data_IF_083440100633
#
_entry.id   IF_083440100633
#
_cell.length_a   1.000
_cell.length_b   1.000
_cell.length_c   1.000
_cell.angle_alpha   90.00
_cell.angle_beta   90.00
_cell.angle_gamma   90.00
#
_symmetry.space_group_name_H-M   'P 1'
#
loop_
_entity.id
_entity.type
_entity.pdbx_description
1 polymer ?
#
# COMPACT_ATOMS: atom_id res chain seq x y z
N UNK A 1 7.00 -22.17 -9.86
CA UNK A 1 6.16 -22.08 -10.88
C UNK A 1 6.82 -20.48 -11.69
N UNK A 2 7.37 -20.79 -13.07
CA UNK A 2 7.11 -20.14 -13.59
C UNK A 2 6.21 -18.76 -13.53
N UNK A 3 6.14 -17.11 -13.70
CA UNK A 3 5.00 -16.17 -13.44
C UNK A 3 4.21 -16.41 -14.81
N UNK A 4 5.03 -16.96 -15.71
CA UNK A 4 3.89 -17.15 -17.16
C UNK A 4 3.08 -18.74 -17.13
N UNK A 5 3.05 -19.12 -16.43
CA UNK A 5 1.74 -20.39 -15.97
C UNK A 5 0.84 -20.14 -14.71
N UNK A 6 0.13 -19.58 -14.06
CA UNK A 6 -0.49 -19.12 -13.43
C UNK A 6 -1.73 -19.01 -14.13
N UNK A 7 -2.69 -19.61 -13.43
CA UNK A 7 -4.20 -19.68 -13.81
C UNK A 7 -4.74 -18.63 -13.58
N UNK A 8 -5.14 -17.59 -15.06
CA UNK A 8 -5.95 -15.97 -14.96
C UNK A 8 -7.23 -16.76 -14.79
N UNK A 9 -7.87 -15.53 -13.53
CA UNK A 9 -9.21 -16.16 -13.07
C UNK A 9 -9.95 -14.70 -13.42
N UNK A 10 -11.47 -14.45 -13.38
CA UNK A 10 -11.98 -13.55 -13.85
C UNK A 10 -13.22 -12.78 -12.42
N UNK A 11 -13.64 -12.13 -12.06
CA UNK A 11 -14.81 -11.80 -11.31
C UNK A 11 -15.48 -12.86 -11.29
N UNK A 12 -16.06 -13.54 -11.84
CA UNK A 12 -16.94 -14.22 -12.03
C UNK A 12 -16.55 -15.39 -11.30
N UNK A 13 -15.42 -15.73 -11.46
CA UNK A 13 -14.48 -17.24 -11.24
C UNK A 13 -13.85 -17.17 -9.85
N UNK A 14 -13.95 -16.09 -9.09
CA UNK A 14 -14.12 -15.45 -8.01
C UNK A 14 -14.82 -15.54 -6.92
N UNK A 15 -16.51 -15.46 -7.89
CA UNK A 15 -17.76 -15.16 -7.42
C UNK A 15 -18.13 -16.91 -6.91
N UNK A 16 -17.83 -17.70 -8.56
CA UNK A 16 -17.61 -19.20 -8.40
C UNK A 16 -17.27 -19.74 -7.14
N UNK A 17 -15.80 -19.52 -6.68
CA UNK A 17 -15.27 -20.18 -5.98
C UNK A 17 -15.94 -19.58 -4.19
N UNK A 18 -16.19 -18.71 -4.26
CA UNK A 18 -16.61 -18.21 -2.99
C UNK A 18 -18.51 -18.80 -2.78
N UNK A 19 -18.79 -18.88 -3.66
CA UNK A 19 -20.05 -19.44 -3.86
C UNK A 19 -20.04 -21.01 -3.46
N UNK A 20 -19.09 -21.82 -4.29
CA UNK A 20 -18.82 -22.99 -3.72
C UNK A 20 -18.44 -23.75 -2.41
N UNK A 21 -17.33 -22.60 -2.15
CA UNK A 21 -17.28 -22.59 -0.83
C UNK A 21 -18.31 -22.28 0.38
N UNK A 22 -18.86 -21.79 -0.05
CA UNK A 22 -20.16 -21.16 1.45
C UNK A 22 -20.98 -22.74 0.83
N UNK A 23 -21.43 -23.21 -0.18
CA UNK A 23 -22.65 -24.27 -0.50
C UNK A 23 -22.15 -25.41 0.27
N UNK A 24 -20.68 -26.02 0.26
CA UNK A 24 -19.57 -27.19 0.70
C UNK A 24 -19.39 -26.50 2.17
N UNK A 25 -19.67 -25.42 3.15
CA UNK A 25 -20.07 -25.34 4.54
C UNK A 25 -18.23 -25.08 4.70
N UNK A 26 -17.47 -24.80 4.04
CA UNK A 26 -15.80 -24.75 4.17
C UNK A 26 -15.58 -23.24 4.23
N UNK A 27 -14.26 -22.99 4.67
CA UNK A 27 -14.30 -22.20 5.60
C UNK A 27 -12.97 -21.39 4.99
N UNK A 28 -12.58 -19.93 4.94
CA UNK A 28 -12.10 -19.27 4.23
C UNK A 28 -10.78 -18.27 5.07
N UNK A 29 -9.54 -18.48 5.09
CA UNK A 29 -7.85 -17.71 5.57
C UNK A 29 -7.77 -16.52 4.81
N UNK A 30 -8.07 -15.48 4.95
CA UNK A 30 -7.20 -14.45 3.97
C UNK A 30 -6.29 -13.61 4.36
N UNK A 31 -5.18 -13.64 3.71
CA UNK A 31 -3.86 -12.95 3.74
C UNK A 31 -3.94 -11.97 3.03
N UNK A 32 -2.87 -10.75 3.60
CA UNK A 32 -2.78 -9.59 2.97
C UNK A 32 -1.14 -9.06 2.92
N UNK A 33 -0.83 -8.25 2.45
CA UNK A 33 0.66 -7.87 2.33
C UNK A 33 1.60 -7.68 3.36
N UNK A 34 2.48 -7.74 3.65
CA UNK A 34 2.96 -7.01 5.28
C UNK A 34 3.33 -5.58 5.45
N UNK A 35 3.40 -4.87 6.69
CA UNK A 35 3.01 -3.66 7.06
C UNK A 35 1.96 -2.85 6.00
N UNK A 36 0.48 -3.77 6.04
CA UNK A 36 -0.60 -3.17 5.35
C UNK A 36 -1.13 -2.01 5.09
N UNK A 37 -1.60 -1.50 4.34
CA UNK A 37 -2.17 -0.18 3.95
C UNK A 37 -3.78 -0.33 4.27
N UNK A 38 -4.53 0.60 3.71
CA UNK A 38 -6.10 1.04 3.55
C UNK A 38 -6.31 0.21 2.60
N UNK A 39 -5.89 -0.33 1.66
CA UNK A 39 -6.51 -1.12 0.51
C UNK A 39 -6.28 -2.62 1.03
N UNK A 40 -5.37 -2.89 1.54
CA UNK A 40 -4.85 -4.23 1.90
C UNK A 40 -5.89 -4.65 2.92
N UNK A 41 -5.94 -3.65 3.87
CA UNK A 41 -6.91 -3.97 5.17
C UNK A 41 -8.34 -3.92 4.56
N UNK A 42 -8.91 -3.02 3.90
CA UNK A 42 -10.07 -2.62 3.02
C UNK A 42 -10.36 -3.64 2.50
N UNK A 43 -9.86 -4.04 1.75
CA UNK A 43 -10.06 -5.27 0.43
C UNK A 43 -10.17 -6.49 1.52
N UNK A 44 -9.53 -6.96 2.27
CA UNK A 44 -9.50 -8.11 3.26
C UNK A 44 -10.80 -8.39 3.86
N UNK A 45 -11.10 -7.42 4.54
CA UNK A 45 -12.51 -7.13 5.42
C UNK A 45 -13.36 -7.01 4.49
N UNK A 46 -13.49 -6.32 2.78
CA UNK A 46 -14.38 -6.37 2.54
C UNK A 46 -14.55 -7.70 1.67
N UNK A 47 -14.10 -8.33 1.32
CA UNK A 47 -13.81 -10.03 1.23
C UNK A 47 -14.74 -10.83 2.38
N UNK A 48 -14.11 -10.84 3.74
CA UNK A 48 -14.94 -11.14 5.06
C UNK A 48 -16.12 -11.01 5.21
N UNK A 49 -16.43 -9.98 4.74
CA UNK A 49 -17.89 -9.80 4.97
C UNK A 49 -18.37 -10.46 4.11
N UNK A 50 -18.37 -10.16 2.24
CA UNK A 50 -19.05 -10.95 1.39
C UNK A 50 -18.77 -12.17 1.93
N UNK A 51 -17.95 -13.01 2.63
CA UNK A 51 -18.01 -14.57 2.90
C UNK A 51 -18.91 -14.88 3.77
N UNK A 52 -19.12 -13.69 5.28
CA UNK A 52 -20.14 -13.59 6.05
C UNK A 52 -21.52 -13.92 5.35
N UNK A 53 -22.00 -13.15 4.48
CA UNK A 53 -22.85 -12.76 3.85
C UNK A 53 -23.38 -14.48 3.11
N UNK A 54 -22.51 -15.26 2.39
CA UNK A 54 -22.64 -16.64 1.98
C UNK A 54 -22.18 -17.38 2.85
N UNK A 55 -22.43 -17.28 4.26
CA UNK A 55 -22.29 -18.20 5.25
C UNK A 55 -20.93 -19.20 5.31
N UNK A 56 -20.01 -18.21 5.02
CA UNK A 56 -18.92 -18.70 4.85
C UNK A 56 -17.93 -18.19 6.18
N UNK A 57 -17.54 -19.61 7.28
CA UNK A 57 -16.33 -18.70 8.04
C UNK A 57 -15.43 -18.22 7.69
N UNK A 58 -14.59 -17.10 8.04
CA UNK A 58 -13.66 -16.26 7.15
C UNK A 58 -13.02 -15.52 7.94
N UNK A 59 -11.37 -15.62 8.32
CA UNK A 59 -10.71 -14.00 8.68
C UNK A 59 -9.79 -14.05 8.02
N UNK A 60 -9.29 -12.44 8.37
CA UNK A 60 -8.03 -12.32 7.57
C UNK A 60 -6.77 -11.97 8.78
N UNK A 61 -5.49 -12.44 7.74
CA UNK A 61 -4.66 -12.36 9.21
C UNK A 61 -3.10 -12.12 8.42
N UNK A 62 -2.62 -11.34 8.70
CA UNK A 62 -1.21 -11.11 7.99
C UNK A 62 -0.08 -11.01 8.82
N UNK A 63 1.28 -10.62 8.75
CA UNK A 63 2.57 -11.04 9.50
C UNK A 63 2.23 -10.00 10.77
N UNK A 64 1.92 -9.03 10.08
CA UNK A 64 2.23 -7.32 11.00
C UNK A 64 0.30 -6.96 11.51
N UNK A 65 0.75 -6.82 12.46
CA UNK A 65 -0.71 -6.05 12.97
C UNK A 65 -1.03 -4.65 12.56
N UNK A 66 -2.09 -3.97 11.37
CA UNK A 66 -2.21 -2.92 10.70
C UNK A 66 -2.32 -2.43 11.48
N UNK A 67 -2.27 -0.83 10.84
CA UNK A 67 -1.67 0.08 12.22
C UNK A 67 -3.15 0.55 13.25
N UNK A 68 -3.04 1.33 13.96
CA UNK A 68 -4.16 1.83 14.50
C UNK A 68 -5.66 2.42 14.07
N UNK A 69 -4.94 2.78 13.42
CA UNK A 69 -6.02 3.69 12.52
C UNK A 69 -6.77 3.16 11.39
N UNK A 70 -6.12 2.30 10.60
CA UNK A 70 -6.80 1.46 9.98
C UNK A 70 -8.22 0.15 10.91
N UNK A 71 -8.13 0.06 12.49
CA UNK A 71 -8.79 -0.56 13.07
C UNK A 71 -10.34 -0.16 12.79
N UNK A 72 -10.93 0.38 12.53
CA UNK A 72 -12.41 0.67 11.91
C UNK A 72 -12.65 -0.08 10.68
N UNK A 73 -11.76 -0.36 10.15
CA UNK A 73 -12.05 -1.60 8.93
C UNK A 73 -12.47 -3.11 9.35
N UNK A 74 -11.91 -3.29 10.90
CA UNK A 74 -12.42 -4.70 11.46
C UNK A 74 -13.72 -5.35 11.41
N UNK A 75 -14.11 -6.16 11.00
CA UNK A 75 -15.59 -6.68 11.50
C UNK A 75 -15.78 -7.87 11.88
N UNK A 76 -15.83 -7.03 13.36
CA UNK A 76 -16.09 -7.88 14.69
C UNK A 76 -14.88 -8.59 14.98
N UNK A 77 -13.96 -8.75 14.13
CA UNK A 77 -12.67 -9.40 14.66
C UNK A 77 -11.34 -8.43 15.24
N UNK A 78 -10.94 -8.63 16.39
CA UNK A 78 -10.31 -7.76 17.18
C UNK A 78 -8.42 -7.25 16.99
N UNK A 79 -8.33 -8.44 15.93
CA UNK A 79 -6.57 -8.46 15.55
C UNK A 79 -6.80 -9.18 14.38
N UNK A 80 -6.12 -8.69 13.85
CA UNK A 80 -4.89 -9.14 12.36
C UNK A 80 -4.14 -10.06 12.56
N UNK A 81 -3.48 -10.20 13.44
CA UNK A 81 -1.96 -10.73 13.24
C UNK A 81 -2.39 -11.95 12.99
N UNK A 82 -1.29 -12.45 12.40
CA UNK A 82 -0.99 -14.72 12.11
C UNK A 82 -0.90 -15.01 13.23
N UNK A 83 -1.61 -16.07 13.55
CA UNK A 83 -1.61 -17.28 14.48
C UNK A 83 -0.82 -18.43 14.54
N UNK A 84 0.26 -18.92 14.95
CA UNK A 84 0.81 -19.91 14.44
C UNK A 84 0.06 -21.25 13.99
N UNK A 85 0.16 -21.56 12.91
CA UNK A 85 -0.83 -22.36 12.41
C UNK A 85 -2.05 -22.36 12.18
N UNK A 86 -2.78 -21.18 12.45
CA UNK A 86 -3.88 -20.99 12.18
C UNK A 86 -4.47 -21.42 11.21
N UNK A 87 -3.82 -21.60 9.87
CA UNK A 87 -3.91 -21.91 8.29
C UNK A 87 -4.43 -23.24 8.28
N UNK A 88 -4.40 -24.18 9.45
CA UNK A 88 -4.73 -25.51 9.52
C UNK A 88 -6.08 -25.85 9.85
N UNK A 89 -6.95 -24.62 10.41
CA UNK A 89 -8.29 -24.95 10.95
C UNK A 89 -8.74 -24.21 9.77
N UNK A 90 -8.36 -23.56 8.00
CA UNK A 90 -9.27 -23.63 7.57
C UNK A 90 -8.88 -24.47 6.05
N UNK A 91 -10.55 -24.46 5.24
CA UNK A 91 -10.26 -25.33 4.04
C UNK A 91 -9.67 -24.43 3.30
N UNK A 92 -9.82 -23.14 2.64
CA UNK A 92 -9.33 -22.59 1.63
C UNK A 92 -8.49 -21.53 2.09
N UNK A 93 -7.36 -20.79 1.32
CA UNK A 93 -6.49 -20.13 1.57
C UNK A 93 -6.54 -19.10 0.41
N UNK A 94 -6.56 -17.63 0.70
CA UNK A 94 -6.32 -16.61 -0.47
C UNK A 94 -5.52 -15.44 0.17
N UNK A 95 -4.72 -14.93 -0.69
CA UNK A 95 -4.15 -13.96 -0.53
C UNK A 95 -4.65 -12.45 -1.66
N UNK A 96 -5.16 -11.62 -0.64
CA UNK A 96 -5.56 -10.24 -1.46
C UNK A 96 -4.20 -9.01 -1.29
N UNK A 97 -4.14 -8.29 -1.95
CA UNK A 97 -3.31 -7.14 -2.41
C UNK A 97 -1.95 -7.51 -2.12
N UNK A 98 -1.38 -8.74 -2.84
CA UNK A 98 0.14 -9.46 -2.88
C UNK A 98 0.48 -9.83 -4.28
N UNK A 99 1.55 -8.80 -4.29
CA UNK A 99 2.23 -9.06 -5.97
C UNK A 99 2.69 -10.16 -5.99
N UNK A 100 3.73 -10.83 -4.80
CA UNK A 100 4.31 -12.25 -5.40
C UNK A 100 4.77 -12.27 -3.08
N UNK A 101 4.99 -13.21 -3.28
CA UNK A 101 5.58 -14.35 -1.93
C UNK A 101 6.11 -13.59 -0.61
N UNK A 102 7.24 -12.61 -1.60
CA UNK A 102 7.72 -11.67 -0.40
C UNK A 102 6.77 -11.05 0.22
N UNK A 103 5.79 -10.35 -0.15
CA UNK A 103 4.81 -9.03 0.22
C UNK A 103 3.89 -10.20 1.36
N UNK A 104 3.78 -11.24 1.76
CA UNK A 104 3.30 -11.81 2.67
C UNK A 104 4.39 -12.09 4.00
N UNK A 105 5.39 -11.56 3.67
CA UNK A 105 6.61 -11.13 4.88
C UNK A 105 7.29 -12.71 5.43
N UNK A 106 6.67 -12.57 6.83
CA UNK A 106 7.22 -14.56 7.61
C UNK A 106 6.24 -15.37 7.03
N UNK A 107 5.19 -15.03 6.42
CA UNK A 107 4.12 -16.07 5.99
C UNK A 107 4.55 -16.23 4.40
N UNK A 108 5.76 -16.10 3.88
CA UNK A 108 6.04 -16.26 2.55
C UNK A 108 5.97 -18.14 2.39
N UNK A 109 6.73 -18.59 3.56
CA UNK A 109 6.05 -20.46 3.56
C UNK A 109 5.23 -20.75 3.17
N UNK A 110 4.09 -19.92 3.49
CA UNK A 110 2.69 -20.71 3.19
C UNK A 110 1.79 -20.20 1.73
N UNK A 111 2.83 -19.69 0.64
CA UNK A 111 2.63 -19.10 -0.27
C UNK A 111 2.13 -20.43 -1.59
N UNK A 112 2.92 -21.70 -0.91
CA UNK A 112 2.42 -22.56 -2.11
C UNK A 112 0.64 -23.03 -1.72
N UNK A 113 0.51 -22.75 -0.54
CA UNK A 113 -0.92 -22.92 0.32
C UNK A 113 -2.04 -22.25 -0.33
N UNK A 114 -1.92 -21.24 -1.11
CA UNK A 114 -2.79 -20.00 -1.35
C UNK A 114 -3.42 -20.85 -2.38
N UNK A 115 -4.82 -21.00 -2.55
CA UNK A 115 -5.97 -21.39 -3.33
C UNK A 115 -5.77 -20.36 -4.60
N UNK A 116 -6.38 -19.31 -4.10
CA UNK A 116 -6.67 -18.51 -5.46
C UNK A 116 -5.89 -17.01 -4.42
N UNK A 117 -5.68 -15.55 -5.58
CA UNK A 117 -4.93 -14.32 -5.41
C UNK A 117 -6.15 -13.82 -5.75
N UNK A 118 -6.37 -12.13 -5.32
CA UNK A 118 -6.79 -11.03 -5.64
C UNK A 118 -6.16 -10.13 -5.87
N UNK A 119 -5.52 -9.50 -7.21
CA UNK A 119 -3.99 -8.31 -6.99
C UNK A 119 -4.68 -7.69 -8.16
N UNK A 120 -4.02 -5.91 -8.06
CA UNK A 120 -4.01 -5.11 -8.90
C UNK A 120 -2.64 -4.56 -9.36
N UNK A 121 -1.51 -5.57 -8.68
CA UNK A 121 -0.37 -5.27 -8.91
C UNK A 121 0.20 -5.64 -10.67
N UNK A 122 0.69 -4.34 -11.55
CA UNK A 122 1.46 -4.32 -12.67
C UNK A 122 2.66 -5.22 -12.76
N UNK A 123 3.54 -5.33 -11.50
CA UNK A 123 4.75 -5.83 -11.02
C UNK A 123 4.52 -6.85 -9.99
N UNK A 124 4.90 -8.33 -10.73
CA UNK A 124 4.68 -9.17 -9.42
C UNK A 124 4.80 -10.23 -10.25
N UNK A 125 5.17 -11.42 -9.13
CA UNK A 125 5.34 -12.50 -9.54
C UNK A 125 4.06 -13.61 -8.94
N UNK A 126 2.94 -13.87 -9.72
CA UNK A 126 1.53 -14.50 -8.83
C UNK A 126 2.40 -15.77 -8.43
N UNK A 127 1.60 -16.76 -7.17
CA UNK A 127 2.28 -17.88 -6.91
C UNK A 127 1.21 -18.57 -6.81
N UNK A 128 -0.23 -18.17 -7.08
CA UNK A 128 -1.28 -18.77 -6.77
C UNK A 128 -2.24 -18.29 -8.59
N UNK A 129 -3.67 -19.24 -8.33
CA UNK A 129 -4.64 -18.92 -9.81
C UNK A 129 -5.03 -17.68 -9.59
N UNK A 130 -4.51 -16.62 -10.35
CA UNK A 130 -5.20 -15.14 -9.72
C UNK A 130 -6.44 -14.23 -10.58
N UNK A 131 -6.88 -13.15 -10.07
CA UNK A 131 -7.88 -12.37 -10.42
C UNK A 131 -6.52 -11.49 -10.68
N UNK A 132 -6.66 -10.71 -11.40
CA UNK A 132 -5.26 -9.49 -11.80
C UNK A 132 -6.00 -8.81 -12.85
N UNK A 133 -5.72 -7.80 -12.50
CA UNK A 133 -6.28 -6.39 -13.10
C UNK A 133 -5.25 -5.40 -12.99
N UNK A 134 -4.30 -5.42 -13.39
CA UNK A 134 -3.20 -3.94 -13.09
C UNK A 134 -4.04 -2.35 -13.84
N UNK A 135 -4.95 -2.22 -14.26
CA UNK A 135 -5.63 -1.48 -14.74
C UNK A 135 -6.62 -0.31 -13.73
N UNK A 136 -6.96 -1.48 -12.43
CA UNK A 136 -7.49 -0.98 -11.58
C UNK A 136 -6.80 -0.01 -10.60
N UNK A 137 -7.04 0.82 -9.92
CA UNK A 137 -6.31 1.80 -8.85
C UNK A 137 -6.05 1.00 -7.78
N UNK A 138 -6.95 0.37 -7.36
CA UNK A 138 -6.94 -0.60 -6.01
C UNK A 138 -7.65 -2.00 -6.46
N UNK A 139 -6.73 -2.90 -5.24
CA UNK A 139 -7.52 -4.07 -4.85
C UNK A 139 -8.92 -4.42 -4.92
N UNK A 140 -9.52 -3.21 -3.74
CA UNK A 140 -11.34 -2.80 -3.39
C UNK A 140 -12.34 -2.97 -4.95
N UNK A 141 -11.24 -2.34 -5.49
CA UNK A 141 -12.11 -2.22 -7.17
C UNK A 141 -12.26 -3.91 -7.57
N UNK A 142 -11.46 -4.74 -7.80
CA UNK A 142 -11.85 -6.10 -8.28
C UNK A 142 -12.73 -6.80 -7.01
N UNK A 143 -12.39 -6.88 -5.89
CA UNK A 143 -13.79 -7.50 -4.62
C UNK A 143 -14.90 -6.37 -5.09
N UNK A 144 -15.12 -5.40 -5.38
CA UNK A 144 -16.16 -4.62 -5.53
C UNK A 144 -16.76 -5.48 -6.93
N UNK A 145 -15.87 -5.92 -7.90
CA UNK A 145 -16.28 -6.22 -9.35
C UNK A 145 -16.79 -7.73 -8.88
N UNK A 146 -16.35 -8.35 -7.77
CA UNK A 146 -16.75 -9.81 -7.07
C UNK A 146 -18.24 -9.27 -6.96
N UNK A 147 -18.21 -8.92 -5.72
CA UNK A 147 -19.77 -8.08 -4.96
C UNK A 147 -20.50 -7.57 -5.97
N UNK A 148 -20.30 -7.17 -7.15
CA UNK A 148 -21.65 -6.97 -8.10
C UNK A 148 -21.98 -8.39 -8.66
N UNK A 149 -21.24 -9.08 -9.33
CA UNK A 149 -21.54 -10.57 -9.83
C UNK A 149 -22.14 -11.21 -8.63
N UNK A 150 -21.56 -11.34 -7.28
CA UNK A 150 -22.73 -12.19 -6.47
C UNK A 150 -24.01 -11.15 -6.10
N UNK A 151 -24.51 -10.12 -6.36
CA UNK A 151 -25.16 -9.35 -6.14
C UNK A 151 -25.97 -9.71 -7.02
N UNK A 152 -25.73 -9.91 -8.14
CA UNK A 152 -26.39 -9.80 -9.54
C UNK A 152 -27.04 -11.49 -9.87
N UNK A 153 -26.31 -12.46 -8.87
CA UNK A 153 -26.36 -13.59 -9.24
C UNK A 153 -27.78 -14.08 -7.88
N UNK A 154 -28.11 -12.96 -6.90
CA UNK A 154 -28.83 -12.68 -6.04
C UNK A 154 -28.45 -13.92 -4.68
N UNK A 155 -26.94 -13.93 -5.24
CA UNK A 155 -26.38 -14.65 -3.71
C UNK A 155 -25.75 -13.95 -2.09
N UNK A 156 -25.92 -12.48 -2.66
CA UNK A 156 -25.97 -11.29 -1.23
C UNK A 156 -26.74 -10.17 -1.44
N UNK A 157 -26.98 -9.72 -0.19
CA UNK A 157 -27.59 -8.32 -0.71
C UNK A 157 -26.51 -7.09 -0.58
N UNK A 158 -26.38 -6.08 -1.29
CA UNK A 158 -26.10 -4.98 -1.22
C UNK A 158 -25.39 -4.89 0.30
N UNK A 159 -24.74 -4.45 0.94
CA UNK A 159 -24.36 -3.28 2.57
C UNK A 159 -23.52 -2.60 2.27
N UNK A 160 -23.92 -1.59 3.24
CA UNK A 160 -22.91 -0.25 3.68
C UNK A 160 -21.39 -0.62 4.29
N UNK A 161 -21.62 -1.37 4.94
CA UNK A 161 -20.56 -2.36 5.44
C UNK A 161 -19.31 -2.68 4.81
N UNK A 162 -19.83 -3.56 3.77
CA UNK A 162 -19.09 -3.76 2.72
C UNK A 162 -18.68 -2.67 1.90
N UNK A 163 -19.72 -2.02 1.54
CA UNK A 163 -19.32 -0.51 0.49
C UNK A 163 -18.45 0.43 1.41
N UNK A 164 -18.22 0.91 2.78
CA UNK A 164 -17.36 1.54 3.66
C UNK A 164 -15.80 0.68 3.36
N UNK A 165 -15.73 -0.91 3.22
CA UNK A 165 -14.31 -0.94 3.56
C UNK A 165 -13.82 -1.30 1.75
N UNK A 166 -14.78 -1.39 1.00
CA UNK A 166 -14.22 -1.23 -0.51
C UNK A 166 -14.06 0.32 -0.90
N UNK A 167 -14.65 1.58 0.16
CA UNK A 167 -14.62 2.66 -0.30
C UNK A 167 -13.17 3.35 0.44
N UNK A 168 -12.49 2.58 1.46
CA UNK A 168 -11.19 2.73 2.18
C UNK A 168 -10.37 2.12 1.34
N UNK A 169 -10.57 1.22 0.70
CA UNK A 169 -9.24 0.89 -0.08
C UNK A 169 -9.11 1.45 -0.94
N UNK A 170 -10.21 2.04 -1.93
CA UNK A 170 -10.04 2.63 -3.41
C UNK A 170 -9.64 3.87 -2.95
N UNK A 171 -10.02 4.85 -1.93
CA UNK A 171 -9.42 5.66 -1.63
C UNK A 171 -8.01 6.18 -1.03
N UNK A 172 -7.60 4.78 -0.06
CA UNK A 172 -6.06 4.73 0.53
C UNK A 172 -5.50 4.97 -0.95
N UNK A 173 -5.69 3.95 -1.59
CA UNK A 173 -4.54 3.59 -2.69
C UNK A 173 -4.73 4.48 -3.97
N UNK A 174 -5.70 5.59 -4.06
CA UNK A 174 -5.73 6.60 -4.92
C UNK A 174 -5.35 8.00 -3.79
N UNK A 175 -4.87 7.87 -2.90
CA UNK A 175 -4.58 9.06 -1.97
C UNK A 175 -5.82 10.20 -2.15
N UNK A 176 -6.85 9.51 -2.05
CA UNK A 176 -8.09 10.37 -1.93
C UNK A 176 -8.25 10.86 -3.34
N UNK A 177 -8.26 10.19 -4.60
CA UNK A 177 -8.73 10.12 -6.06
C UNK A 177 -7.95 11.59 -6.00
N UNK A 178 -6.69 11.55 -5.78
CA UNK A 178 -5.64 12.66 -6.11
C UNK A 178 -4.60 12.06 -6.86
N UNK A 179 -4.09 10.70 -7.13
CA UNK A 179 -2.83 9.90 -7.61
C UNK A 179 -3.45 9.78 -9.34
N UNK A 180 -2.53 9.65 -9.97
CA UNK A 180 -2.50 9.20 -11.04
C UNK A 180 -3.38 7.83 -11.73
N UNK A 181 -3.31 7.17 -10.76
CA UNK A 181 -4.18 6.03 -11.13
C UNK A 181 -5.29 5.70 -10.94
N UNK A 182 -6.10 7.12 -10.40
CA UNK A 182 -7.25 7.02 -10.74
C UNK A 182 -8.25 7.37 -12.12
N UNK A 183 -9.11 6.72 -12.43
CA UNK A 183 -9.46 6.02 -13.45
C UNK A 183 -11.22 7.11 -13.31
N UNK A 184 -11.69 7.09 -14.61
CA UNK A 184 -13.06 7.89 -14.74
C UNK A 184 -13.93 6.36 -14.17
N UNK A 185 -13.23 4.94 -13.94
CA UNK A 185 -14.21 3.70 -13.49
C UNK A 185 -14.18 3.86 -12.19
N UNK A 186 -12.89 4.46 -11.32
CA UNK A 186 -12.46 4.46 -9.96
C UNK A 186 -13.39 5.46 -9.44
N UNK A 187 -13.70 6.36 -9.77
CA UNK A 187 -14.69 7.45 -9.68
C UNK A 187 -16.25 7.13 -9.73
N UNK A 188 -16.61 6.09 -11.19
CA UNK A 188 -17.94 5.55 -10.82
C UNK A 188 -17.99 4.31 -9.57
N UNK A 189 -16.86 4.08 -9.52
CA UNK A 189 -17.09 2.91 -8.34
C UNK A 189 -17.24 3.38 -6.99
N UNK A 190 -16.59 4.69 -6.58
CA UNK A 190 -16.56 5.29 -5.75
C UNK A 190 -18.01 6.01 -5.67
N UNK A 191 -18.59 6.56 -6.57
CA UNK A 191 -19.95 6.79 -6.48
C UNK A 191 -20.85 5.92 -5.99
N UNK A 192 -21.03 4.69 -6.65
CA UNK A 192 -21.74 3.77 -6.37
C UNK A 192 -21.29 3.43 -4.91
N UNK A 193 -20.15 3.23 -4.22
CA UNK A 193 -20.26 3.02 -3.08
C UNK A 193 -20.30 4.15 -1.85
N UNK A 194 -20.48 4.97 -2.66
CA UNK A 194 -21.13 6.05 -1.67
C UNK A 194 -22.70 6.44 -1.95
N UNK A 195 -23.48 5.98 -2.56
CA UNK A 195 -24.73 5.58 -2.55
C UNK A 195 -25.07 4.84 -1.57
N UNK A 196 -24.29 4.11 -1.61
CA UNK A 196 -24.66 2.26 -0.82
C UNK A 196 -24.35 2.93 0.65
N UNK A 197 -23.48 3.88 0.62
CA UNK A 197 -23.11 4.11 2.17
C UNK A 197 -24.06 5.60 2.47
N UNK A 198 -24.34 6.38 1.79
CA UNK A 198 -25.29 7.66 2.38
C UNK A 198 -27.19 6.60 2.14
N UNK A 199 -27.25 5.89 1.68
CA UNK A 199 -28.46 5.11 1.45
C UNK A 199 -28.60 4.35 3.38
N UNK A 200 -27.71 4.03 3.60
CA UNK A 200 -27.86 3.34 4.72
C UNK A 200 -27.98 4.05 5.89
N UNK A 201 -29.19 4.09 6.77
CA UNK A 201 -29.28 4.74 7.98
C UNK A 201 -28.94 4.02 9.03
N UNK A 202 -27.71 3.39 9.35
CA UNK A 202 -27.16 2.14 10.08
C UNK A 202 -26.28 2.69 11.18
N UNK A 203 -26.00 4.21 10.89
CA UNK A 203 -25.19 5.05 11.84
C UNK A 203 -23.79 4.42 11.84
N UNK A 204 -23.33 4.11 10.87
CA UNK A 204 -21.99 3.72 10.43
C UNK A 204 -21.16 4.84 9.84
N UNK A 205 -19.77 4.71 9.94
CA UNK A 205 -19.22 6.15 9.56
C UNK A 205 -19.60 6.31 7.61
N UNK A 206 -19.70 7.57 7.57
CA UNK A 206 -19.73 7.97 6.25
C UNK A 206 -18.48 8.46 5.32
N UNK A 207 -18.66 8.83 3.86
CA UNK A 207 -16.90 8.73 3.44
C UNK A 207 -16.51 10.05 3.93
N UNK A 208 -16.78 10.74 4.28
CA UNK A 208 -15.90 12.36 4.89
C UNK A 208 -15.16 11.51 6.23
N UNK A 209 -15.84 10.78 6.59
CA UNK A 209 -15.25 9.69 7.86
C UNK A 209 -14.59 9.52 7.90
N UNK A 210 -14.17 8.62 6.83
CA UNK A 210 -13.54 7.16 6.17
C UNK A 210 -12.35 8.54 5.98
N UNK A 211 -12.54 9.08 4.92
CA UNK A 211 -11.42 9.90 4.11
C UNK A 211 -10.38 10.39 5.23
N UNK A 212 -11.16 11.43 6.17
CA UNK A 212 -10.74 11.85 7.35
C UNK A 212 -9.57 11.03 8.21
N UNK A 213 -9.95 9.86 8.19
CA UNK A 213 -9.38 8.87 9.08
C UNK A 213 -8.36 8.31 8.14
N UNK A 214 -8.20 8.23 7.06
CA UNK A 214 -7.46 7.95 6.23
C UNK A 214 -6.23 9.08 6.23
N UNK A 215 -6.81 9.93 5.37
CA UNK A 215 -5.63 10.75 4.91
C UNK A 215 -5.52 12.55 5.99
N UNK A 216 -6.14 13.04 6.98
CA UNK A 216 -6.10 14.08 7.42
C UNK A 216 -6.09 13.78 9.01
N UNK A 217 -6.42 12.80 9.44
CA UNK A 217 -5.68 12.48 10.81
C UNK A 217 -4.58 11.59 11.46
N UNK A 218 -3.65 12.98 11.70
CA UNK A 218 -2.63 12.52 12.65
C UNK A 218 -2.33 12.35 13.74
N UNK A 219 -1.47 11.70 14.73
CA UNK A 219 -1.25 11.90 15.81
C UNK A 219 -0.28 12.83 16.22
N UNK A 220 -0.12 13.21 17.51
CA UNK A 220 0.69 14.12 18.04
C UNK A 220 2.04 14.21 17.94
N UNK A 221 2.32 12.65 18.04
CA UNK A 221 3.31 12.28 17.29
C UNK A 221 4.07 12.94 16.36
N UNK A 222 3.17 12.12 15.16
CA UNK A 222 3.41 12.72 13.79
C UNK A 222 3.21 14.52 13.54
N UNK A 223 2.48 14.77 14.18
CA UNK A 223 2.26 16.37 14.15
C UNK A 223 3.64 17.18 14.42
N UNK A 224 4.10 16.63 15.46
CA UNK A 224 5.75 16.91 15.77
C UNK A 224 7.14 16.50 14.93
N UNK A 225 6.52 15.33 14.62
CA UNK A 225 7.60 14.84 13.54
C UNK A 225 7.48 15.58 11.94
N UNK A 226 6.47 16.20 11.70
CA UNK A 226 6.40 16.66 10.45
C UNK A 226 6.74 18.26 10.81
N UNK A 227 6.34 19.39 12.20
CA UNK A 227 7.07 20.04 12.62
C UNK A 227 8.72 19.82 12.56
N UNK A 228 9.19 18.96 12.77
CA UNK A 228 10.59 18.67 13.18
C UNK A 228 11.25 18.89 11.69
N UNK A 229 10.48 17.92 10.86
CA UNK A 229 11.22 17.88 8.83
C UNK A 229 11.31 18.95 8.18
N UNK A 230 9.70 20.26 9.25
CA UNK A 230 10.27 21.37 8.26
C UNK A 230 11.15 22.26 8.84
N UNK A 231 11.77 22.04 9.96
CA UNK A 231 12.79 22.94 10.35
C UNK A 231 14.06 22.43 10.09
N UNK A 232 14.28 21.19 9.60
CA UNK A 232 15.39 20.49 9.32
C UNK A 232 15.77 20.52 8.07
N UNK A 233 14.91 20.78 6.94
CA UNK A 233 14.15 20.73 5.71
C UNK A 233 15.64 21.25 4.92
N UNK A 234 16.52 20.77 3.80
CA UNK A 234 17.69 20.78 3.21
C UNK A 234 17.16 20.53 1.74
N UNK A 235 18.44 21.11 0.82
CA UNK A 235 17.80 20.99 -0.54
C UNK A 235 19.75 20.83 -0.83
N UNK A 236 19.45 19.96 -2.29
CA UNK A 236 20.80 19.51 -2.81
C UNK A 236 20.59 19.66 -4.62
N UNK A 237 21.55 19.87 -5.42
CA UNK A 237 21.51 19.92 -6.59
C UNK A 237 21.44 20.91 -7.05
N UNK A 238 21.53 22.24 -6.86
CA UNK A 238 20.66 22.96 -7.11
C UNK A 238 19.17 23.81 -6.78
N UNK A 239 18.57 22.80 -5.83
CA UNK A 239 17.23 22.79 -4.99
C UNK A 239 16.41 21.85 -5.62
N UNK A 240 17.00 21.79 -6.90
CA UNK A 240 15.99 20.39 -7.58
C UNK A 240 15.73 19.23 -6.30
N UNK A 241 16.69 19.20 -5.89
CA UNK A 241 16.51 17.97 -4.94
C UNK A 241 15.87 18.36 -3.28
N UNK A 242 15.22 18.08 -2.56
CA UNK A 242 14.75 18.29 -1.59
C UNK A 242 14.98 17.31 -0.39
N UNK A 243 15.43 17.36 1.32
CA UNK A 243 15.05 16.55 2.10
C UNK A 243 15.37 16.69 3.50
N UNK A 244 15.10 15.60 4.27
CA UNK A 244 15.17 15.86 5.38
C UNK A 244 16.17 14.51 6.35
N UNK A 245 17.08 14.66 7.05
CA UNK A 245 17.30 13.76 7.87
C UNK A 245 16.87 13.63 9.50
N UNK A 246 16.70 12.81 10.04
CA UNK A 246 16.19 12.29 11.05
C UNK A 246 16.86 11.05 11.84
N UNK A 247 17.94 12.32 12.98
CA UNK A 247 18.74 11.77 13.46
C UNK A 247 18.36 10.93 15.08
N UNK A 248 18.86 10.22 15.67
CA UNK A 248 18.52 9.35 16.99
C UNK A 248 17.97 10.66 17.80
N UNK A 249 19.45 11.10 17.92
CA UNK A 249 19.51 12.13 19.33
C UNK A 249 18.52 13.34 19.14
N UNK A 250 18.27 13.62 17.47
CA UNK A 250 16.74 14.49 17.42
C UNK A 250 15.21 13.72 17.72
N UNK A 251 15.15 12.54 17.45
CA UNK A 251 14.11 11.58 17.52
C UNK A 251 14.26 11.44 18.63
N UNK A 252 15.39 11.24 20.17
CA UNK A 252 15.15 11.38 21.61
C UNK A 252 14.70 12.80 21.77
N UNK A 253 15.10 13.60 21.83
CA UNK A 253 15.11 15.09 22.73
C UNK A 253 13.68 15.76 22.08
N UNK A 254 12.73 15.11 21.05
CA UNK A 254 11.36 15.57 20.70
C UNK A 254 10.57 15.00 20.98
N UNK A 255 11.04 13.14 21.61
CA UNK A 255 10.12 12.22 22.04
C UNK A 255 9.18 11.59 20.77
N UNK A 256 10.14 11.62 19.88
CA UNK A 256 9.83 10.79 18.72
C UNK A 256 9.76 9.62 18.71
N UNK A 257 9.30 8.60 17.95
CA UNK A 257 9.91 7.06 17.72
C UNK A 257 9.60 7.08 16.31
N UNK A 258 9.68 5.93 15.40
CA UNK A 258 10.03 5.34 14.08
C UNK A 258 8.98 5.34 13.40
N UNK A 259 7.74 5.22 13.92
CA UNK A 259 6.16 5.20 13.79
C UNK A 259 5.50 6.67 12.91
N UNK A 260 6.33 7.63 13.94
CA UNK A 260 5.74 8.99 14.21
C UNK A 260 6.27 9.81 12.24
N UNK A 261 6.81 8.89 12.11
CA UNK A 261 8.11 9.45 10.50
C UNK A 261 7.70 8.83 9.17
N UNK A 262 6.61 8.21 9.49
CA UNK A 262 6.05 6.94 8.74
C UNK A 262 5.57 8.08 7.05
N UNK A 263 4.80 8.78 6.64
CA UNK A 263 4.07 9.70 5.86
C UNK A 263 5.54 11.16 5.23
N UNK A 264 6.20 11.25 6.29
CA UNK A 264 7.54 12.42 6.25
C UNK A 264 7.89 12.55 4.60
N UNK A 265 8.12 11.85 4.24
CA UNK A 265 8.61 11.09 2.51
C UNK A 265 7.73 12.07 1.64
N UNK A 266 6.58 12.61 1.58
CA UNK A 266 5.75 13.91 0.97
C UNK A 266 6.07 14.78 1.25
N UNK A 267 7.13 15.50 2.23
CA UNK A 267 7.20 16.92 2.75
C UNK A 267 7.99 17.28 1.77
N UNK A 268 9.27 16.47 1.54
CA UNK A 268 10.06 17.25 0.89
C UNK A 268 10.00 17.50 -0.60
N UNK A 269 9.02 16.67 -1.23
CA UNK A 269 8.80 16.48 -2.79
C UNK A 269 7.49 17.29 -2.68
N UNK A 270 7.15 17.57 -2.14
CA UNK A 270 5.71 18.82 -2.13
C UNK A 270 6.30 20.24 -2.24
N UNK A 271 7.48 20.68 -2.17
CA UNK A 271 8.00 21.96 -2.10
C UNK A 271 8.20 22.01 -3.85
N UNK A 272 7.49 23.02 -4.62
CA UNK A 272 7.40 23.83 -6.14
C UNK A 272 8.53 24.13 -6.67
N UNK A 273 8.65 23.18 -7.52
CA UNK A 273 10.13 23.27 -8.48
C UNK A 273 10.83 22.08 -8.34
N UNK A 274 10.77 21.45 -6.83
CA UNK A 274 11.82 20.21 -6.50
C UNK A 274 11.16 18.54 -7.29
N UNK A 275 11.92 18.51 -8.19
CA UNK A 275 12.08 17.49 -8.81
C UNK A 275 12.20 16.11 -8.32
N UNK A 276 12.79 15.68 -7.29
CA UNK A 276 12.68 14.68 -6.14
C UNK A 276 12.97 14.78 -4.24
N UNK A 277 12.13 14.02 -4.05
CA UNK A 277 12.54 14.07 -2.51
C UNK A 277 13.24 13.14 -1.93
N UNK A 278 14.03 13.21 -0.59
CA UNK A 278 14.30 12.12 0.01
C UNK A 278 14.30 12.01 1.70
N UNK A 279 14.20 11.11 2.52
CA UNK A 279 14.41 11.46 3.80
C UNK A 279 15.18 10.18 4.38
N UNK A 280 15.85 10.53 4.98
CA UNK A 280 16.85 9.61 5.62
C UNK A 280 17.05 9.73 7.16
N UNK A 281 16.66 8.15 8.21
CA UNK A 281 16.42 8.05 8.88
C UNK A 281 17.02 7.40 9.97
N UNK A 282 17.55 7.67 10.22
CA UNK A 282 18.34 6.76 11.29
C UNK A 282 17.87 6.31 12.65
N UNK A 283 18.00 4.54 12.84
CA UNK A 283 17.19 3.67 13.69
C UNK A 283 17.66 4.01 14.83
N UNK A 284 16.53 4.23 15.97
CA UNK A 284 16.83 3.87 17.41
C UNK A 284 17.61 2.53 17.96
N UNK A 285 17.71 1.51 17.34
CA UNK A 285 17.84 0.07 17.87
C UNK A 285 19.51 0.55 17.56
N UNK A 286 20.05 0.81 16.08
CA UNK A 286 21.79 0.71 15.88
C UNK A 286 21.71 2.31 15.08
N UNK A 287 22.48 3.11 15.74
CA UNK A 287 22.74 4.45 15.40
C UNK A 287 23.74 4.38 13.74
N UNK A 288 24.29 3.45 13.49
CA UNK A 288 25.17 3.03 11.95
C UNK A 288 24.05 2.56 10.83
N UNK A 289 22.85 2.35 11.36
CA UNK A 289 21.73 1.98 10.51
C UNK A 289 20.52 3.26 9.90
N UNK A 290 20.64 3.32 8.70
CA UNK A 290 19.61 4.47 8.06
C UNK A 290 18.90 4.08 7.10
N UNK A 291 17.50 4.71 7.16
CA UNK A 291 16.91 4.20 6.18
C UNK A 291 16.52 5.39 5.63
N UNK A 292 16.37 5.21 4.16
CA UNK A 292 16.33 5.95 3.25
C UNK A 292 14.85 5.75 2.64
N UNK A 293 14.08 6.76 2.04
CA UNK A 293 13.02 6.96 1.39
C UNK A 293 13.20 7.77 0.35
N UNK A 294 12.63 7.82 -1.14
CA UNK A 294 13.08 8.38 -1.71
C UNK A 294 11.75 8.68 -2.79
N UNK A 295 11.59 10.01 -3.48
CA UNK A 295 10.12 9.81 -4.12
C UNK A 295 10.56 10.88 -5.19
N UNK A 296 9.58 10.91 -6.53
CA UNK A 296 10.13 11.19 -7.65
C UNK A 296 8.83 11.75 -8.24
N UNK A 297 8.82 13.53 -8.49
CA UNK A 297 7.93 14.18 -9.12
C UNK A 297 8.37 14.18 -10.27
N UNK A 298 9.41 14.17 -11.19
CA UNK A 298 9.95 13.99 -12.85
C UNK A 298 9.98 12.58 -13.04
N UNK A 299 10.64 12.22 -14.48
CA UNK A 299 10.63 11.09 -14.99
C UNK A 299 12.42 10.31 -14.54
N UNK A 300 12.92 11.10 -13.09
CA UNK A 300 13.80 10.53 -12.49
C UNK A 300 13.52 9.16 -11.62
N UNK A 301 14.71 8.05 -12.25
CA UNK A 301 13.93 6.52 -11.25
C UNK A 301 14.71 6.56 -10.38
N UNK A 302 13.80 7.05 -9.44
CA UNK A 302 14.29 6.78 -8.05
C UNK A 302 14.56 5.39 -7.37
N UNK A 303 14.57 4.14 -7.90
CA UNK A 303 14.48 2.97 -7.96
C UNK A 303 15.98 2.47 -8.47
N UNK A 304 16.71 3.42 -9.19
CA UNK A 304 17.89 2.95 -9.75
C UNK A 304 19.04 3.74 -9.00
N UNK A 305 18.84 4.55 -8.16
CA UNK A 305 18.97 4.98 -7.28
C UNK A 305 18.88 4.44 -5.95
N UNK A 306 18.41 3.65 -5.25
CA UNK A 306 18.00 2.88 -3.95
C UNK A 306 18.78 1.60 -4.37
N UNK A 307 18.54 1.11 -5.49
CA UNK A 307 19.67 0.10 -6.20
C UNK A 307 20.85 -0.29 -5.57
N UNK A 308 21.51 0.94 -6.14
CA UNK A 308 22.92 1.49 -6.14
C UNK A 308 22.97 1.50 -4.59
N UNK A 309 22.15 1.59 -3.39
CA UNK A 309 22.71 1.65 -2.31
C UNK A 309 22.10 0.05 -1.84
N UNK A 310 21.31 -0.59 -2.49
CA UNK A 310 21.37 -1.67 -2.11
C UNK A 310 19.75 -2.37 -2.21
N UNK A 311 19.10 -1.07 -1.83
CA UNK A 311 17.46 -1.25 -2.01
C UNK A 311 16.75 -1.41 -3.23
N UNK A 312 15.39 -0.75 -3.29
CA UNK A 312 14.54 -0.99 -4.45
C UNK A 312 13.27 -0.51 -4.46
N UNK A 313 12.68 -0.70 -5.49
CA UNK A 313 10.99 0.25 -5.54
C UNK A 313 10.81 0.31 -6.68
N UNK A 314 9.78 1.09 -6.57
CA UNK A 314 9.17 1.53 -8.13
C UNK A 314 9.96 2.80 -8.28
N UNK A 315 10.05 2.88 -9.58
CA UNK A 315 10.39 4.47 -10.66
C UNK A 315 10.37 6.03 -9.98
N UNK A 316 8.73 6.11 -9.43
CA UNK A 316 8.43 6.99 -8.46
C UNK A 316 8.77 6.92 -7.03
N UNK A 317 8.85 5.93 -6.89
CA UNK A 317 9.07 5.35 -5.13
C UNK A 317 9.65 4.42 -4.58
N UNK A 318 10.75 4.59 -3.78
CA UNK A 318 12.02 3.33 -3.55
C UNK A 318 12.92 3.99 -2.05
N UNK A 319 13.10 2.72 -1.41
CA UNK A 319 13.93 2.87 -0.46
C UNK A 319 15.28 1.97 -0.25
N UNK A 320 15.83 2.11 0.61
CA UNK A 320 17.07 1.48 0.55
C UNK A 320 17.54 1.53 2.70
N UNK A 321 18.24 0.31 2.71
CA UNK A 321 18.71 0.41 4.21
C UNK A 321 20.23 0.40 4.36
N UNK A 322 20.67 1.08 4.87
CA UNK A 322 22.46 2.00 4.50
C UNK A 322 22.89 1.60 5.80
N UNK A 323 24.27 1.36 6.29
CA UNK A 323 25.24 1.48 7.42
C UNK A 323 26.24 2.53 6.83
N UNK A 324 26.09 3.46 7.60
CA UNK A 324 27.36 4.57 7.71
C UNK A 324 27.76 5.24 8.87
N UNK A 325 29.03 5.91 8.89
CA UNK A 325 29.41 6.07 10.32
C UNK A 325 29.08 7.43 10.71
N UNK A 326 28.17 8.24 10.37
CA UNK A 326 27.64 9.56 10.68
C UNK A 326 26.10 9.85 9.65
N UNK A 327 25.36 10.49 10.08
CA UNK A 327 24.30 11.30 9.42
C UNK A 327 24.42 11.70 8.09
N UNK A 328 25.38 12.48 7.91
CA UNK A 328 26.25 13.23 7.41
C UNK A 328 26.71 12.45 6.24
N UNK A 329 27.47 11.36 6.22
CA UNK A 329 28.02 10.56 5.36
C UNK A 329 26.58 9.93 4.95
N UNK A 330 26.08 9.50 5.69
CA UNK A 330 24.61 8.53 5.24
C UNK A 330 23.78 9.65 4.11
N UNK A 331 24.17 10.87 4.49
CA UNK A 331 23.15 11.94 3.63
C UNK A 331 24.08 12.16 2.09
N UNK A 332 25.50 12.59 2.63
CA UNK A 332 26.01 12.56 1.46
C UNK A 332 26.05 11.48 0.39
N UNK A 333 26.20 10.56 0.93
CA UNK A 333 25.82 8.92 -0.20
C UNK A 333 24.98 9.17 -1.27
N UNK A 334 23.84 9.63 -0.57
CA UNK A 334 22.80 9.66 -1.43
C UNK A 334 22.72 10.89 -2.29
N UNK A 335 22.56 11.89 -1.64
CA UNK A 335 23.27 13.65 -2.55
C UNK A 335 23.64 12.92 -3.44
N UNK A 336 25.22 12.22 -3.29
CA UNK A 336 25.73 12.08 -4.84
C UNK A 336 25.01 10.98 -5.92
N UNK A 337 24.31 10.25 -5.57
CA UNK A 337 23.84 9.33 -6.33
C UNK A 337 22.67 10.43 -7.20
N UNK A 338 22.12 11.37 -6.78
CA UNK A 338 20.57 12.05 -7.00
C UNK A 338 21.36 12.95 -8.04
N UNK A 339 22.74 14.06 -7.78
CA UNK A 339 23.45 14.41 -8.66
C UNK A 339 24.03 13.98 -9.64
N UNK A 340 24.65 12.78 -9.67
CA UNK A 340 24.86 11.81 -10.79
C UNK A 340 23.66 11.84 -11.72
N UNK A 341 22.49 10.94 -11.29
CA UNK A 341 21.53 10.89 -11.57
C UNK A 341 20.59 12.04 -12.38
N UNK A 342 20.89 13.48 -12.15
CA UNK A 342 20.31 14.50 -12.63
C UNK A 342 21.07 15.00 -13.87
N UNK A 343 22.47 14.77 -13.30
CA UNK A 343 23.62 15.14 -14.80
C UNK A 343 23.45 14.04 -15.70
N UNK A 344 23.22 13.09 -15.57
CA UNK A 344 23.02 11.97 -16.44
C UNK A 344 21.38 12.69 -17.38
N UNK A 345 20.48 12.73 -16.81
CA UNK A 345 19.20 13.03 -17.63
C UNK A 345 19.06 14.30 -18.21
N UNK A 346 20.08 15.40 -18.01
CA UNK A 346 20.40 16.85 -18.40
C UNK A 346 20.65 16.32 -19.77
N UNK A 347 22.37 15.63 -20.16
CA UNK A 347 22.39 14.86 -21.17
C UNK A 347 21.79 14.73 -22.09
N UNK A 348 20.87 13.86 -21.44
CA UNK A 348 19.93 12.83 -22.71
C UNK A 348 18.47 14.35 -23.20
N UNK A 349 18.67 15.20 -22.45
CA UNK A 349 17.77 16.45 -22.56
C UNK A 349 18.33 17.02 -24.23
N UNK A 350 19.28 17.47 -24.00
CA UNK A 350 20.25 17.84 -24.97
C UNK A 350 20.50 17.20 -26.00
N UNK A 351 20.66 16.24 -26.34
CA UNK A 351 21.13 15.27 -27.52
C UNK A 351 19.73 15.33 -28.07
N UNK A 352 18.99 14.95 -27.46
CA UNK A 352 17.48 14.80 -28.16
C UNK A 352 16.59 16.05 -28.53
N UNK A 353 17.57 17.45 -28.32
CA UNK A 353 17.39 18.55 -29.19
C UNK A 353 17.71 18.85 -30.33
N UNK A 354 18.77 18.31 -30.52
CA UNK A 354 19.94 18.41 -31.61
C UNK A 354 19.51 17.66 -32.67
N UNK A 355 18.73 16.21 -32.40
CA UNK A 355 18.03 15.77 -34.08
C UNK A 355 16.95 15.98 -34.52
N UNK A 356 16.45 17.19 -34.05
CA UNK A 356 15.04 17.14 -34.47
C UNK A 356 15.13 19.15 -35.11
N UNK A 357 16.26 19.40 -35.14
CA UNK A 357 16.59 20.65 -36.72
C UNK A 357 16.88 20.46 -37.67
#
# INVERSE_FOLDING_TARGET
MSADNVKRLSADDIADILTDTGDSGKSLLIFFHKSPDGDAVGSAFALKLICASLGIRARCACCDEPAPYLRFLYSGQTEAKYKDGEENDFDVLCSVDTASPVQLGALSHLSDRIDFMVDHHGLGAPYAPVYLEPEYSACGELIYKVYCCLAARDKLQRSAEIARRLFAAISADTGSFKYSNTTPDTLRTAAELMREINDAADGGKNCAEISRILHDSKTLGALRAEAAAIENLRFAAGGEVAYVVFTADMMERRGLCEDDLGALIDLPRSIEGVAAGFTVKQTLTDRNVFRVSTRSNTDLNVADICRKLGGGGHVKAAGATITAESPEAACKAVIDLFEEALASDSGKKTENNEVNV
#
